data_IF_557931843365
#
_entry.id   IF_557931843365
#
_cell.length_a   1.000
_cell.length_b   1.000
_cell.length_c   1.000
_cell.angle_alpha   90.00
_cell.angle_beta   90.00
_cell.angle_gamma   90.00
#
_symmetry.space_group_name_H-M   'P 1'
#
loop_
_entity.id
_entity.type
_entity.pdbx_description
1 polymer ?
#
# COMPACT_ATOMS: atom_id res chain seq x y z
N UNK A 1 6.52 -50.74 -21.08
CA UNK A 1 7.78 -50.13 -20.92
C UNK A 1 6.91 -48.54 -21.64
N UNK A 2 7.80 -47.75 -21.60
CA UNK A 2 9.09 -47.44 -21.05
C UNK A 2 9.27 -46.92 -19.42
N UNK A 3 10.36 -46.93 -19.05
CA UNK A 3 10.87 -46.32 -17.73
C UNK A 3 12.60 -45.97 -18.59
N UNK A 4 13.56 -45.12 -17.74
CA UNK A 4 13.35 -43.29 -16.97
C UNK A 4 14.34 -42.90 -17.54
N UNK A 5 14.59 -42.25 -15.95
CA UNK A 5 15.83 -41.17 -16.21
C UNK A 5 15.40 -39.48 -16.03
N UNK A 6 15.07 -38.36 -15.15
CA UNK A 6 16.62 -38.68 -13.93
C UNK A 6 16.99 -37.51 -13.49
N UNK A 7 17.86 -37.28 -12.31
CA UNK A 7 18.52 -36.07 -11.82
C UNK A 7 18.17 -35.00 -11.85
N UNK A 8 18.61 -34.11 -10.63
CA UNK A 8 19.02 -34.28 -8.93
C UNK A 8 18.79 -33.31 -8.26
N UNK A 9 19.34 -33.50 -6.80
CA UNK A 9 19.20 -32.68 -5.83
C UNK A 9 20.25 -31.18 -5.89
N UNK A 10 20.01 -30.61 -5.14
CA UNK A 10 21.28 -29.65 -4.33
C UNK A 10 20.50 -29.24 -2.81
N UNK A 11 21.20 -30.03 -1.93
CA UNK A 11 21.21 -29.95 -0.91
C UNK A 11 22.23 -29.21 -0.22
N UNK A 12 22.47 -28.16 0.63
CA UNK A 12 23.83 -27.27 1.22
C UNK A 12 23.23 -26.47 2.00
N UNK A 13 23.17 -26.26 3.09
CA UNK A 13 23.84 -26.68 4.16
C UNK A 13 24.01 -25.83 5.14
N UNK A 14 23.10 -26.91 6.63
CA UNK A 14 23.44 -26.14 7.57
C UNK A 14 25.25 -25.44 8.40
N UNK A 15 25.12 -24.28 9.09
CA UNK A 15 26.31 -23.90 9.99
C UNK A 15 25.91 -23.23 10.84
N UNK A 16 25.55 -23.59 12.16
CA UNK A 16 25.31 -22.89 13.36
C UNK A 16 26.91 -22.82 13.83
N UNK A 17 27.64 -22.15 14.44
CA UNK A 17 28.98 -21.84 15.40
C UNK A 17 28.14 -21.70 16.66
N UNK A 18 28.15 -22.36 17.65
CA UNK A 18 28.60 -21.75 18.48
C UNK A 18 29.84 -22.68 19.07
N UNK A 19 30.73 -21.72 19.32
CA UNK A 19 31.97 -22.02 20.11
C UNK A 19 31.79 -21.75 21.37
N UNK A 20 31.45 -21.81 22.40
CA UNK A 20 32.38 -22.06 24.10
C UNK A 20 33.14 -23.08 23.82
N UNK A 21 34.60 -22.24 24.13
CA UNK A 21 35.50 -23.78 25.19
C UNK A 21 36.44 -22.53 25.53
N UNK A 22 36.00 -22.37 26.67
CA UNK A 22 37.31 -21.64 27.63
C UNK A 22 38.41 -23.58 28.17
N UNK A 23 39.49 -23.42 28.27
CA UNK A 23 40.36 -24.11 29.06
C UNK A 23 41.74 -23.81 28.59
N UNK A 24 43.17 -23.16 29.40
CA UNK A 24 44.11 -23.99 29.36
C UNK A 24 45.16 -22.38 29.49
N UNK A 25 46.09 -22.20 30.53
CA UNK A 25 46.76 -21.23 30.89
C UNK A 25 48.20 -21.53 30.08
N UNK A 26 49.01 -20.74 30.03
CA UNK A 26 50.60 -20.27 29.98
C UNK A 26 50.83 -18.54 29.12
N UNK A 27 51.64 -18.09 30.17
CA UNK A 27 52.55 -16.56 29.92
C UNK A 27 52.87 -16.28 29.31
N UNK A 28 53.58 -15.24 29.02
CA UNK A 28 54.32 -14.16 28.10
C UNK A 28 54.36 -13.72 26.98
N UNK A 29 54.45 -12.22 26.96
CA UNK A 29 54.58 -11.56 25.61
C UNK A 29 54.16 -10.49 25.81
N UNK A 30 54.43 -9.21 26.33
CA UNK A 30 53.45 -7.95 25.54
C UNK A 30 54.32 -7.30 24.35
N UNK A 31 53.02 -7.43 23.75
CA UNK A 31 53.47 -6.63 22.41
C UNK A 31 52.05 -5.60 21.98
N UNK A 32 53.17 -4.68 21.69
CA UNK A 32 52.03 -3.55 22.19
C UNK A 32 50.63 -2.87 20.72
N UNK A 33 49.18 -3.34 20.79
CA UNK A 33 48.61 -3.50 19.77
C UNK A 33 48.10 -1.79 19.69
N UNK A 34 47.93 -1.11 18.21
CA UNK A 34 47.91 0.03 17.31
C UNK A 34 46.43 0.01 18.24
N UNK A 35 46.20 1.39 19.05
CA UNK A 35 44.81 1.63 19.03
C UNK A 35 43.58 1.45 18.24
N UNK A 36 42.90 0.60 18.19
CA UNK A 36 41.74 0.49 17.61
C UNK A 36 41.58 1.55 17.44
N UNK A 37 41.24 2.77 16.62
CA UNK A 37 40.06 4.08 16.58
C UNK A 37 38.96 3.71 16.59
N UNK A 38 37.73 3.68 17.63
CA UNK A 38 36.62 3.53 17.46
C UNK A 38 36.07 4.65 16.59
N UNK A 39 35.92 3.65 15.32
CA UNK A 39 34.59 4.08 14.37
C UNK A 39 33.40 4.65 15.39
N UNK A 40 33.51 5.85 15.57
CA UNK A 40 32.01 6.75 15.80
C UNK A 40 31.28 6.58 14.77
N UNK A 41 29.83 5.66 15.03
CA UNK A 41 29.06 5.46 14.43
C UNK A 41 27.77 7.10 14.23
N UNK A 42 28.50 7.44 12.95
CA UNK A 42 27.34 8.41 12.36
C UNK A 42 26.20 8.08 12.52
N UNK A 43 25.78 9.03 13.60
CA UNK A 43 24.22 9.23 13.94
C UNK A 43 23.59 9.72 12.48
N UNK A 44 22.96 8.39 11.84
CA UNK A 44 22.14 8.89 10.91
C UNK A 44 21.29 9.68 10.83
N UNK A 45 21.30 10.74 10.33
CA UNK A 45 20.23 11.60 10.16
C UNK A 45 18.85 11.27 9.55
N UNK A 46 17.88 11.28 9.92
CA UNK A 46 17.03 10.50 9.91
C UNK A 46 16.10 11.65 8.90
N UNK A 47 15.98 11.71 8.10
CA UNK A 47 15.61 12.47 6.50
C UNK A 47 14.36 12.38 7.08
N UNK A 48 13.67 13.50 7.37
CA UNK A 48 12.00 13.53 7.75
C UNK A 48 11.13 12.60 6.77
N UNK A 49 10.08 12.04 6.86
CA UNK A 49 9.27 11.15 5.71
C UNK A 49 8.71 12.31 5.48
N UNK A 50 8.04 12.66 3.94
CA UNK A 50 7.30 13.29 3.59
C UNK A 50 5.80 13.56 4.19
N UNK A 51 5.13 14.84 4.37
CA UNK A 51 3.65 14.45 5.02
C UNK A 51 3.12 13.87 4.26
N UNK A 52 2.01 13.39 4.63
CA UNK A 52 0.89 12.80 3.90
C UNK A 52 -0.30 14.08 3.23
N UNK A 53 -0.47 13.35 1.69
CA UNK A 53 -1.23 14.44 1.33
C UNK A 53 -2.96 13.75 1.88
N UNK A 54 -3.49 14.78 1.89
CA UNK A 54 -5.23 14.31 2.12
C UNK A 54 -5.67 14.05 0.50
N UNK A 55 -6.75 12.70 -0.09
CA UNK A 55 -6.90 13.06 -1.09
C UNK A 55 -7.90 14.75 -1.81
N UNK A 56 -8.79 15.06 -0.49
CA UNK A 56 -9.67 16.26 -0.83
C UNK A 56 -8.12 17.23 -0.99
N UNK A 57 -7.03 17.40 -0.83
CA UNK A 57 -6.23 18.68 -1.24
C UNK A 57 -6.46 19.07 -2.18
N UNK A 58 -6.97 20.69 -2.51
CA UNK A 58 -7.36 21.19 -3.61
C UNK A 58 -6.19 21.54 -5.17
N UNK A 59 -4.91 20.83 -4.75
CA UNK A 59 -3.52 20.88 -5.42
C UNK A 59 -3.89 19.99 -6.22
N UNK A 60 -4.57 18.67 -5.51
CA UNK A 60 -4.36 17.33 -6.47
C UNK A 60 -4.80 17.76 -7.76
N UNK A 61 -4.99 16.87 -8.83
CA UNK A 61 -5.31 17.11 -9.95
C UNK A 61 -5.53 14.90 -10.35
N UNK A 62 -6.83 15.19 -11.11
CA UNK A 62 -6.92 13.51 -10.87
C UNK A 62 -7.58 13.40 -12.67
N UNK A 63 -6.97 12.46 -13.47
CA UNK A 63 -7.09 11.66 -14.42
C UNK A 63 -7.25 10.49 -14.64
N UNK A 64 -8.86 10.09 -14.75
CA UNK A 64 -9.62 8.75 -15.23
C UNK A 64 -9.15 7.81 -16.52
N UNK A 65 -8.46 7.18 -16.69
CA UNK A 65 -8.27 5.99 -17.51
C UNK A 65 -9.33 4.30 -17.34
N UNK A 66 -10.21 4.35 -17.66
CA UNK A 66 -10.95 3.07 -17.57
C UNK A 66 -11.26 2.68 -16.03
N UNK A 67 -10.79 2.16 -15.81
CA UNK A 67 -10.36 1.59 -14.36
C UNK A 67 -9.24 2.07 -13.65
N UNK A 68 -8.72 2.87 -14.06
CA UNK A 68 -7.57 3.44 -12.97
C UNK A 68 -7.63 4.74 -12.98
N UNK A 69 -7.14 5.48 -12.10
CA UNK A 69 -7.51 7.35 -11.79
C UNK A 69 -5.92 7.53 -11.35
N UNK A 70 -5.19 8.46 -11.74
CA UNK A 70 -4.24 8.77 -11.64
C UNK A 70 -4.04 9.87 -10.66
N UNK A 71 -3.68 10.04 -9.43
CA UNK A 71 -3.43 11.40 -8.71
C UNK A 71 -2.06 11.93 -9.04
N UNK A 72 -2.24 12.93 -9.49
CA UNK A 72 -0.83 14.25 -9.25
C UNK A 72 -0.83 15.54 -8.19
N UNK A 73 0.21 15.80 -8.06
CA UNK A 73 0.45 17.75 -7.44
C UNK A 73 1.27 18.05 -8.41
N UNK A 74 0.74 19.17 -8.91
CA UNK A 74 1.48 20.17 -9.84
C UNK A 74 2.67 18.99 -10.64
N UNK A 75 1.94 18.18 -11.16
CA UNK A 75 2.71 17.51 -12.54
C UNK A 75 3.51 16.03 -11.18
N UNK A 76 3.59 16.68 -10.16
CA UNK A 76 4.35 15.03 -9.34
C UNK A 76 3.18 14.01 -9.67
N UNK A 77 3.70 12.60 -9.17
CA UNK A 77 2.40 11.62 -9.10
C UNK A 77 2.87 11.78 -7.68
N UNK A 78 1.51 11.40 -7.33
CA UNK A 78 1.61 11.23 -5.78
C UNK A 78 0.49 9.65 -5.69
N UNK A 79 0.12 9.22 -6.13
CA UNK A 79 -0.79 8.04 -6.40
C UNK A 79 -1.56 7.40 -7.33
N UNK A 80 -1.23 6.19 -7.82
CA UNK A 80 -2.46 5.79 -8.80
C UNK A 80 -3.57 4.81 -7.87
N UNK A 81 -4.61 4.64 -8.36
CA UNK A 81 -6.03 4.22 -7.37
C UNK A 81 -6.36 3.36 -8.53
N UNK A 82 -5.91 1.99 -8.43
CA UNK A 82 -7.33 1.11 -9.75
C UNK A 82 -8.33 0.21 -9.04
N UNK A 83 -9.22 0.10 -9.54
CA UNK A 83 -10.57 -0.50 -9.40
C UNK A 83 -10.17 -1.77 -9.63
N UNK A 84 -9.56 -2.69 -8.46
CA UNK A 84 -9.69 -4.33 -8.90
C UNK A 84 -10.36 -4.89 -8.79
N UNK A 85 -11.59 -5.05 -8.25
CA UNK A 85 -12.73 -6.08 -8.25
C UNK A 85 -14.17 -4.71 -7.51
N UNK A 86 -14.93 -5.34 -8.25
CA UNK A 86 -16.43 -4.82 -7.55
C UNK A 86 -17.24 -6.06 -7.58
N UNK A 87 -18.34 -6.10 -6.44
CA UNK A 87 -19.36 -7.01 -6.34
C UNK A 87 -20.51 -5.55 -6.08
N UNK A 88 -21.51 -6.49 -6.79
CA UNK A 88 -22.90 -5.58 -6.99
C UNK A 88 -23.71 -6.59 -6.32
N UNK A 89 -24.51 -6.38 -5.46
CA UNK A 89 -25.89 -7.12 -5.24
C UNK A 89 -26.99 -6.07 -5.02
N UNK A 90 -28.61 -7.05 -4.71
CA UNK A 90 -29.43 -5.81 -3.99
C UNK A 90 -29.31 -5.55 -2.72
N UNK A 91 -29.20 -4.38 -2.03
CA UNK A 91 -28.86 -3.93 -0.66
C UNK A 91 -27.43 -3.62 -0.25
N UNK A 92 -26.35 -4.12 -1.06
CA UNK A 92 -25.34 -4.06 -1.02
C UNK A 92 -23.95 -3.89 -1.81
N UNK A 93 -22.92 -3.65 -1.98
CA UNK A 93 -21.83 -3.27 -2.67
C UNK A 93 -20.64 -3.52 -2.21
N UNK A 94 -19.83 -4.36 -2.50
CA UNK A 94 -18.10 -3.92 -2.41
C UNK A 94 -17.27 -3.52 -3.26
N UNK A 95 -16.37 -2.59 -3.17
CA UNK A 95 -15.48 -1.84 -3.59
C UNK A 95 -14.39 -2.70 -3.22
N UNK A 96 -12.87 -3.07 -4.34
CA UNK A 96 -12.11 -3.65 -3.93
C UNK A 96 -10.96 -2.50 -4.98
N UNK A 97 -10.27 -1.45 -4.35
CA UNK A 97 -9.24 -0.36 -4.71
C UNK A 97 -7.64 -0.67 -4.66
N UNK A 98 -6.87 -1.33 -5.49
CA UNK A 98 -5.51 -1.15 -5.39
C UNK A 98 -4.96 0.31 -5.42
N UNK A 99 -4.22 0.76 -4.05
CA UNK A 99 -3.84 2.19 -4.14
C UNK A 99 -2.18 2.06 -4.39
N UNK A 100 -1.85 2.09 -5.17
CA UNK A 100 0.00 2.52 -5.43
C UNK A 100 0.19 4.00 -4.83
N UNK A 101 0.25 4.32 -4.19
CA UNK A 101 1.33 5.29 -3.89
C UNK A 101 3.03 5.29 -4.11
N UNK A 102 2.81 6.63 -4.67
CA UNK A 102 4.62 7.23 -4.18
C UNK A 102 4.85 8.16 -3.58
N UNK A 103 4.07 8.73 -2.53
CA UNK A 103 4.08 9.36 -1.58
C UNK A 103 3.34 9.23 -0.93
N UNK A 104 3.51 9.04 0.66
CA UNK A 104 2.04 8.92 1.40
C UNK A 104 0.55 9.65 1.42
N UNK A 105 -0.28 9.10 1.09
CA UNK A 105 -1.40 9.68 0.68
C UNK A 105 -2.84 9.12 1.74
N UNK A 106 -3.60 9.98 2.16
CA UNK A 106 -4.61 9.92 3.09
C UNK A 106 -6.04 10.07 2.44
N UNK A 107 -6.84 8.66 1.91
CA UNK A 107 -7.63 8.27 1.13
C UNK A 107 -9.26 8.20 2.67
N UNK A 108 -10.30 9.25 2.44
CA UNK A 108 -11.44 9.29 2.92
C UNK A 108 -12.54 7.66 2.21
N UNK A 109 -12.66 7.22 2.59
CA UNK A 109 -13.92 6.17 2.57
C UNK A 109 -15.05 7.01 2.06
N UNK A 110 -15.56 7.80 3.18
CA UNK A 110 -16.48 8.61 2.72
C UNK A 110 -17.28 9.61 1.54
N UNK A 111 -15.14 9.82 0.65
CA UNK A 111 -15.37 10.34 -0.28
C UNK A 111 -16.27 9.37 -1.75
N UNK A 112 -16.34 8.39 -1.70
CA UNK A 112 -16.75 7.16 -2.36
C UNK A 112 -18.22 6.96 -2.65
N UNK A 113 -18.57 7.63 -3.54
CA UNK A 113 -20.42 7.22 -3.43
C UNK A 113 -20.44 6.32 -4.38
N UNK A 114 -21.94 5.79 -3.85
CA UNK A 114 -22.66 4.36 -5.32
C UNK A 114 -23.50 5.01 -5.37
N UNK A 115 -23.80 4.89 -7.08
CA UNK A 115 -25.27 5.55 -7.95
C UNK A 115 -25.96 4.54 -8.16
N UNK A 116 -27.17 4.25 -8.27
CA UNK A 116 -27.87 3.37 -8.62
C UNK A 116 -28.60 3.91 -9.93
N UNK A 117 -29.45 3.18 -10.69
CA UNK A 117 -30.05 4.35 -11.94
C UNK A 117 -31.17 4.87 -11.87
N UNK A 118 -31.79 5.43 -10.67
CA UNK A 118 -32.62 6.28 -10.53
C UNK A 118 -32.03 7.16 -10.02
N UNK A 119 -30.54 7.53 -9.18
CA UNK A 119 -29.89 9.02 -8.97
C UNK A 119 -30.11 8.47 -7.31
N UNK A 120 -30.26 7.74 -6.87
CA UNK A 120 -30.08 7.37 -5.17
C UNK A 120 -28.51 7.04 -5.14
N UNK A 121 -28.05 8.05 -3.80
CA UNK A 121 -26.44 7.96 -3.54
C UNK A 121 -26.18 7.24 -2.57
N UNK A 122 -25.05 6.86 -2.31
CA UNK A 122 -24.95 5.93 -0.55
C UNK A 122 -23.13 5.83 -0.76
N UNK A 123 -22.58 6.26 0.88
CA UNK A 123 -21.93 6.75 1.19
C UNK A 123 -20.76 5.06 1.51
N UNK A 124 -19.94 5.21 1.65
CA UNK A 124 -19.17 3.93 2.57
C UNK A 124 -19.30 3.90 4.03
N UNK A 125 -19.54 2.67 4.73
CA UNK A 125 -19.69 2.38 5.63
C UNK A 125 -18.21 2.75 6.72
N UNK A 126 -17.47 3.15 5.79
CA UNK A 126 -16.44 3.26 6.40
C UNK A 126 -15.78 4.63 6.86
N UNK A 127 -16.07 5.00 7.75
CA UNK A 127 -15.87 6.67 7.65
C UNK A 127 -14.36 6.92 8.72
N UNK A 128 -13.70 6.35 8.42
CA UNK A 128 -12.48 6.77 8.83
C UNK A 128 -11.38 6.58 7.53
N UNK A 129 -10.75 7.72 8.00
CA UNK A 129 -9.52 8.05 6.55
C UNK A 129 -8.43 7.35 6.57
N UNK A 130 -7.98 6.96 5.73
CA UNK A 130 -7.00 5.57 5.32
C UNK A 130 -6.06 6.07 5.36
N UNK A 131 -4.35 6.55 5.94
CA UNK A 131 -3.47 6.28 5.44
C UNK A 131 -2.56 5.16 4.66
N UNK A 132 -2.03 5.46 3.05
CA UNK A 132 -1.05 4.56 2.72
C UNK A 132 0.20 5.03 2.71
N UNK A 133 1.14 4.07 3.30
CA UNK A 133 2.40 4.64 3.13
C UNK A 133 2.47 4.49 1.52
N UNK A 134 4.34 5.33 1.21
CA UNK A 134 4.97 4.47 -0.15
C UNK A 134 4.88 2.89 -0.84
N UNK A 135 4.15 2.45 -1.75
CA UNK A 135 4.62 1.15 -1.80
C UNK A 135 2.68 1.10 -2.66
N UNK A 136 2.06 -0.66 -2.91
CA UNK A 136 0.86 -0.46 -2.88
C UNK A 136 0.57 -1.29 -1.82
N UNK A 137 -1.16 -1.40 -1.42
CA UNK A 137 -1.73 -1.49 -0.77
C UNK A 137 -3.43 -1.84 -1.14
N UNK A 138 -3.95 -2.58 -0.37
CA UNK A 138 -5.60 -2.33 -1.07
C UNK A 138 -6.40 -1.32 0.20
N UNK A 139 -7.32 -0.91 -0.35
CA UNK A 139 -8.85 -0.02 0.60
C UNK A 139 -9.79 -1.26 0.03
N UNK A 140 -10.60 -1.73 0.89
CA UNK A 140 -11.68 -2.19 0.57
C UNK A 140 -12.88 -0.80 1.16
N UNK A 141 -14.13 -0.67 -0.02
CA UNK A 141 -15.36 -0.11 0.62
C UNK A 141 -16.14 -0.90 0.58
N UNK A 142 -17.16 -0.87 1.47
CA UNK A 142 -18.70 -1.92 2.04
C UNK A 142 -19.19 -0.76 1.61
N UNK A 143 -20.36 -0.94 0.96
CA UNK A 143 -21.95 -0.31 1.05
C UNK A 143 -22.93 -1.28 1.12
N UNK A 144 -23.56 -0.85 2.17
CA UNK A 144 -24.95 -1.55 2.96
C UNK A 144 -26.19 -0.51 2.84
N UNK A 145 -27.22 -1.36 2.44
CA UNK A 145 -28.73 -0.75 2.87
C UNK A 145 -29.18 0.52 1.48
N UNK A 146 -28.42 -0.33 0.21
CA UNK A 146 -28.44 0.39 -1.20
C UNK A 146 -30.32 -0.39 -1.27
N UNK A 147 -31.08 0.56 -1.68
CA UNK A 147 -32.58 0.34 -2.43
C UNK A 147 -32.57 -0.68 -3.11
N UNK A 148 -31.80 -0.42 -4.73
CA UNK A 148 -31.14 -1.22 -5.70
C UNK A 148 -30.42 -1.84 -5.52
N UNK A 149 -29.82 -2.21 -6.96
CA UNK A 149 -28.62 -2.96 -7.31
C UNK A 149 -27.32 -1.49 -7.68
N UNK A 150 -26.38 -1.12 -6.94
CA UNK A 150 -25.93 -0.06 -7.69
C UNK A 150 -25.74 -0.12 -9.38
N UNK A 151 -25.24 1.16 -9.75
CA UNK A 151 -24.60 1.52 -10.89
C UNK A 151 -23.07 1.87 -11.82
N UNK A 152 -23.17 2.31 -10.29
CA UNK A 152 -21.57 3.23 -10.58
C UNK A 152 -20.75 3.51 -9.06
N UNK A 153 -19.94 3.46 -9.32
CA UNK A 153 -19.00 4.04 -7.78
C UNK A 153 -18.13 5.02 -8.37
N UNK A 154 -18.18 6.47 -7.93
CA UNK A 154 -18.12 7.57 -8.19
C UNK A 154 -16.79 7.96 -6.75
N UNK A 155 -15.50 8.37 -7.31
CA UNK A 155 -15.14 9.13 -6.32
C UNK A 155 -15.07 10.43 -6.02
N UNK A 156 -15.43 11.20 -5.08
CA UNK A 156 -15.99 12.72 -4.98
C UNK A 156 -14.57 13.30 -3.92
N UNK A 157 -13.51 13.58 -4.26
CA UNK A 157 -12.65 13.87 -3.11
C UNK A 157 -12.74 15.16 -3.04
N UNK A 158 -13.77 15.85 -3.08
CA UNK A 158 -14.16 17.19 -2.06
C UNK A 158 -15.49 16.92 -2.04
N UNK A 159 -15.83 17.15 -0.86
CA UNK A 159 -17.49 17.21 0.12
C UNK A 159 -18.52 17.50 -0.84
N UNK A 160 -18.03 18.91 -1.66
CA UNK A 160 -19.05 19.72 -2.36
C UNK A 160 -18.74 19.88 -4.14
N UNK A 161 -17.93 19.24 -4.68
CA UNK A 161 -17.10 18.17 -5.74
C UNK A 161 -18.14 17.91 -6.98
N UNK A 162 -17.57 17.83 -7.91
CA UNK A 162 -18.29 16.60 -8.89
C UNK A 162 -16.96 15.48 -8.71
N UNK A 163 -17.70 14.48 -9.21
CA UNK A 163 -16.95 12.60 -9.12
C UNK A 163 -15.75 13.20 -9.79
N UNK A 164 -14.62 13.15 -9.49
CA UNK A 164 -13.19 12.77 -10.00
C UNK A 164 -13.13 11.93 -10.86
N UNK A 165 -13.78 10.37 -10.73
CA UNK A 165 -14.02 9.50 -11.46
C UNK A 165 -14.99 8.53 -11.11
N UNK A 166 -15.11 7.93 -12.03
CA UNK A 166 -16.77 7.13 -12.30
C UNK A 166 -16.56 5.64 -12.63
N UNK A 167 -16.88 4.51 -11.67
CA UNK A 167 -16.72 3.50 -12.42
C UNK A 167 -17.87 2.77 -12.46
N UNK A 168 -18.30 2.47 -13.92
CA UNK A 168 -19.79 2.04 -13.56
C UNK A 168 -19.83 0.35 -13.80
N UNK A 169 -20.74 -0.60 -13.65
CA UNK A 169 -21.15 -1.24 -13.71
C UNK A 169 -21.16 -2.06 -15.21
N UNK A 170 -20.10 -2.53 -15.12
CA UNK A 170 -19.78 -3.50 -16.83
C UNK A 170 -20.63 -4.78 -16.67
#
# INVERSE_FOLDING_TARGET
MKKPLGVAFVVIGLAAAASLNSIGVASAGQQPVPAVVASTPMASVAVPAPPAIKDSDPSLAFAQNGRIVTVTRRSTPVATVTLASTTWSAHSATAVLEVTATRPIIVDPAMFILYDAQGWENEAEQSKPVRFGAGTAALTLTFTGTPARPEALGWVAQPDGDAVAVWERG
#
